data_IF_673715130533
#
_entry.id   IF_673715130533
#
_cell.length_a   1.000
_cell.length_b   1.000
_cell.length_c   1.000
_cell.angle_alpha   90.00
_cell.angle_beta   90.00
_cell.angle_gamma   90.00
#
_symmetry.space_group_name_H-M   'P 1'
#
loop_
_entity.id
_entity.type
_entity.pdbx_description
1 polymer ?
#
# COMPACT_ATOMS: atom_id res chain seq x y z
N UNK A 1 -16.52 -33.91 -7.42
CA UNK A 1 -15.82 -32.38 -7.61
C UNK A 1 -15.62 -31.52 -8.67
N UNK A 2 -15.20 -31.98 -9.46
CA UNK A 2 -15.28 -31.42 -11.09
C UNK A 2 -16.42 -30.67 -11.17
N UNK A 3 -17.84 -30.97 -11.04
CA UNK A 3 -19.19 -30.94 -11.71
C UNK A 3 -19.26 -30.30 -10.43
N UNK A 4 -19.34 -29.82 -9.54
CA UNK A 4 -19.41 -28.80 -8.35
C UNK A 4 -18.70 -27.43 -8.60
N UNK A 5 -17.46 -27.53 -9.00
CA UNK A 5 -16.62 -26.80 -9.32
C UNK A 5 -17.16 -25.66 -10.89
N UNK A 6 -17.45 -26.94 -12.00
CA UNK A 6 -18.09 -26.46 -12.81
C UNK A 6 -19.54 -25.46 -12.71
N UNK A 7 -19.90 -25.82 -11.90
CA UNK A 7 -21.60 -25.63 -10.97
C UNK A 7 -21.58 -24.54 -10.39
N UNK A 8 -20.53 -24.27 -9.39
CA UNK A 8 -20.04 -22.87 -8.62
C UNK A 8 -19.86 -21.58 -9.55
N UNK A 9 -18.92 -22.25 -11.10
CA UNK A 9 -18.25 -20.94 -12.13
C UNK A 9 -19.40 -21.18 -12.70
N UNK A 10 -20.50 -21.75 -12.58
CA UNK A 10 -21.13 -21.02 -13.99
C UNK A 10 -22.39 -19.97 -13.48
N UNK A 11 -22.45 -20.80 -11.90
CA UNK A 11 -23.31 -19.28 -11.71
C UNK A 11 -22.90 -17.92 -11.11
N UNK A 12 -21.45 -18.21 -10.69
CA UNK A 12 -20.65 -16.81 -10.52
C UNK A 12 -20.67 -15.88 -11.90
N UNK A 13 -20.35 -16.58 -12.96
CA UNK A 13 -20.03 -16.47 -14.11
C UNK A 13 -21.14 -16.12 -14.65
N UNK A 14 -23.22 -16.57 -14.42
CA UNK A 14 -24.26 -15.45 -14.84
C UNK A 14 -24.05 -14.50 -14.17
N UNK A 15 -24.03 -14.34 -12.89
CA UNK A 15 -24.11 -12.93 -12.56
C UNK A 15 -23.05 -11.90 -12.98
N UNK A 16 -21.78 -12.07 -13.31
CA UNK A 16 -20.54 -10.99 -14.20
C UNK A 16 -21.29 -10.58 -15.51
N UNK A 17 -21.87 -11.89 -15.89
CA UNK A 17 -22.46 -11.59 -17.32
C UNK A 17 -23.45 -10.37 -17.37
N UNK A 18 -24.73 -11.02 -16.16
CA UNK A 18 -25.57 -9.78 -16.01
C UNK A 18 -25.40 -8.40 -15.73
N UNK A 19 -23.98 -8.32 -14.62
CA UNK A 19 -23.51 -6.85 -14.65
C UNK A 19 -22.51 -6.40 -15.41
N UNK A 20 -21.86 -7.21 -16.45
CA UNK A 20 -21.66 -7.03 -17.70
C UNK A 20 -22.15 -6.24 -18.84
N UNK A 21 -23.66 -6.74 -19.14
CA UNK A 21 -24.43 -5.79 -19.92
C UNK A 21 -24.96 -4.48 -19.03
N UNK A 22 -25.06 -4.59 -18.07
CA UNK A 22 -25.42 -2.90 -17.19
C UNK A 22 -24.30 -2.42 -17.12
N UNK A 23 -22.84 -2.41 -16.77
CA UNK A 23 -21.78 -1.85 -16.46
C UNK A 23 -20.91 -1.70 -17.89
N UNK A 24 -20.64 -2.58 -18.66
CA UNK A 24 -20.34 -2.60 -19.96
C UNK A 24 -18.73 -2.75 -19.45
N UNK A 25 -18.04 -2.23 -18.55
CA UNK A 25 -16.79 -2.48 -17.75
C UNK A 25 -16.80 -3.29 -16.76
N UNK A 26 -16.41 -4.06 -16.04
CA UNK A 26 -16.37 -4.70 -14.87
C UNK A 26 -14.77 -5.35 -14.43
N UNK A 27 -14.35 -4.92 -12.88
CA UNK A 27 -13.14 -5.68 -12.50
C UNK A 27 -13.88 -6.81 -11.86
N UNK A 28 -12.79 -7.78 -11.28
CA UNK A 28 -12.99 -9.07 -10.51
C UNK A 28 -11.37 -9.05 -10.38
N UNK A 29 -11.80 -9.33 -8.87
CA UNK A 29 -10.53 -10.20 -8.52
C UNK A 29 -10.85 -11.24 -7.78
N UNK A 30 -9.91 -12.47 -8.63
CA UNK A 30 -9.82 -14.11 -8.38
C UNK A 30 -9.15 -14.55 -8.35
N UNK A 31 -8.25 -13.86 -7.12
CA UNK A 31 -6.52 -14.49 -6.25
C UNK A 31 -7.12 -16.03 -5.90
N UNK A 32 -5.42 -16.22 -5.19
CA UNK A 32 -5.81 -17.59 -4.55
C UNK A 32 -6.70 -18.25 -3.78
N UNK A 33 -7.54 -17.45 -3.43
CA UNK A 33 -8.34 -17.46 -2.48
C UNK A 33 -9.81 -18.68 -3.42
N UNK A 34 -9.39 -18.17 -4.87
CA UNK A 34 -10.56 -18.37 -5.93
C UNK A 34 -9.89 -18.91 -7.24
N UNK A 35 -8.79 -19.68 -7.05
CA UNK A 35 -7.73 -20.14 -7.81
C UNK A 35 -7.93 -21.25 -8.75
N UNK A 36 -9.02 -22.37 -7.61
CA UNK A 36 -9.83 -23.55 -8.65
C UNK A 36 -11.03 -23.23 -9.44
N UNK A 37 -11.46 -22.01 -9.07
CA UNK A 37 -12.88 -21.46 -10.26
C UNK A 37 -12.11 -20.69 -11.58
N UNK A 38 -10.53 -20.07 -11.54
CA UNK A 38 -10.49 -19.21 -12.34
C UNK A 38 -10.42 -19.63 -13.33
N UNK A 39 -9.89 -20.70 -14.28
CA UNK A 39 -10.13 -21.12 -15.44
C UNK A 39 -11.82 -21.54 -16.00
N UNK A 40 -12.36 -22.55 -15.38
CA UNK A 40 -13.60 -22.71 -15.28
C UNK A 40 -14.85 -21.17 -15.28
N UNK A 41 -14.22 -20.62 -14.53
CA UNK A 41 -15.24 -18.98 -14.36
C UNK A 41 -14.45 -18.45 -15.62
N UNK A 42 -13.61 -18.17 -16.01
CA UNK A 42 -13.05 -17.65 -17.84
C UNK A 42 -13.91 -18.42 -18.64
N UNK A 43 -13.69 -19.71 -18.83
CA UNK A 43 -14.21 -20.71 -19.86
C UNK A 43 -16.14 -20.13 -19.84
N UNK A 44 -16.61 -20.49 -18.71
CA UNK A 44 -18.67 -19.86 -18.47
C UNK A 44 -18.69 -18.41 -18.73
N UNK A 45 -17.68 -17.38 -18.57
CA UNK A 45 -18.46 -16.43 -18.85
C UNK A 45 -18.40 -16.05 -20.51
N UNK A 46 -18.44 -17.00 -21.63
CA UNK A 46 -18.61 -17.20 -22.51
C UNK A 46 -18.19 -16.11 -24.07
N UNK A 47 -17.02 -15.83 -24.02
CA UNK A 47 -16.40 -14.91 -24.75
C UNK A 47 -14.77 -15.12 -25.22
N UNK A 48 -14.06 -14.00 -25.58
CA UNK A 48 -12.81 -14.44 -25.92
C UNK A 48 -12.02 -13.85 -24.88
N UNK A 49 -10.98 -14.78 -23.90
CA UNK A 49 -10.57 -14.38 -23.15
C UNK A 49 -8.76 -13.77 -23.45
N UNK A 50 -8.29 -12.83 -23.57
CA UNK A 50 -7.06 -12.17 -23.60
C UNK A 50 -6.44 -12.04 -22.69
N UNK A 51 -4.31 -12.30 -22.75
CA UNK A 51 -3.89 -11.70 -21.91
C UNK A 51 -3.98 -10.17 -22.27
N UNK A 52 -3.91 -9.76 -21.02
CA UNK A 52 -4.19 -7.94 -20.67
C UNK A 52 -2.90 -7.36 -21.29
N UNK A 53 -1.41 -7.72 -21.45
CA UNK A 53 0.09 -7.11 -21.24
C UNK A 53 -0.51 -7.72 -22.94
N UNK A 54 -0.61 -8.84 -23.65
CA UNK A 54 -0.58 -9.04 -24.98
C UNK A 54 -1.19 -8.22 -25.40
N UNK A 55 -2.49 -7.85 -25.38
CA UNK A 55 -3.54 -7.21 -25.71
C UNK A 55 -3.28 -5.82 -26.04
N UNK A 56 -2.43 -5.08 -24.86
CA UNK A 56 -1.83 -3.68 -24.98
C UNK A 56 -0.80 -3.32 -25.86
N UNK A 57 0.11 -4.27 -26.31
CA UNK A 57 1.18 -4.40 -26.94
C UNK A 57 0.78 -5.00 -28.44
N UNK A 58 -0.60 -5.20 -28.89
CA UNK A 58 -0.65 -5.35 -30.52
C UNK A 58 -1.07 -4.28 -31.30
N UNK A 59 -0.13 -4.10 -32.17
CA UNK A 59 0.12 -2.71 -33.44
C UNK A 59 -1.26 -2.93 -34.06
N UNK A 60 -1.84 -4.38 -34.41
CA UNK A 60 -3.53 -4.53 -35.31
C UNK A 60 -4.64 -3.87 -34.73
N UNK A 61 -5.70 -3.18 -35.52
CA UNK A 61 -6.78 -3.21 -35.19
C UNK A 61 -7.07 -4.70 -34.81
N UNK A 62 -7.96 -4.15 -33.46
CA UNK A 62 -8.40 -5.67 -32.60
C UNK A 62 -9.84 -6.50 -33.63
N UNK A 63 -9.36 -7.16 -34.00
CA UNK A 63 -10.55 -7.86 -35.08
C UNK A 63 -12.10 -7.77 -34.26
N UNK A 64 -13.10 -7.57 -34.29
CA UNK A 64 -14.22 -7.81 -33.37
C UNK A 64 -14.47 -8.82 -32.56
N UNK A 65 -14.76 -9.40 -31.18
CA UNK A 65 -15.10 -9.94 -30.78
C UNK A 65 -16.64 -9.96 -30.90
N UNK A 66 -17.23 -11.41 -31.43
CA UNK A 66 -18.37 -11.52 -31.52
C UNK A 66 -19.02 -12.25 -29.90
N UNK A 67 -18.71 -11.39 -29.05
CA UNK A 67 -19.24 -11.43 -27.61
C UNK A 67 -18.28 -10.85 -26.53
N UNK A 68 -18.12 -11.25 -25.15
CA UNK A 68 -17.76 -10.64 -24.12
C UNK A 68 -16.12 -10.34 -24.11
N UNK A 69 -15.49 -9.49 -24.23
CA UNK A 69 -13.82 -9.20 -23.96
C UNK A 69 -13.43 -9.73 -22.66
N UNK A 70 -12.81 -10.87 -22.35
CA UNK A 70 -11.93 -11.17 -20.69
C UNK A 70 -10.70 -10.92 -21.03
N UNK A 71 -10.35 -9.84 -20.45
CA UNK A 71 -9.03 -9.33 -20.12
C UNK A 71 -8.40 -9.45 -18.94
N UNK A 72 -7.70 -11.00 -19.04
CA UNK A 72 -7.14 -11.62 -17.75
C UNK A 72 -5.58 -10.86 -17.93
N UNK A 73 -4.86 -11.18 -16.50
CA UNK A 73 -3.78 -11.33 -15.92
C UNK A 73 -3.49 -9.56 -16.09
N UNK A 74 -4.71 -8.68 -15.52
CA UNK A 74 -4.03 -7.05 -15.56
C UNK A 74 -3.11 -6.94 -13.97
N UNK A 75 -3.31 -7.72 -13.14
CA UNK A 75 -1.91 -7.53 -12.00
C UNK A 75 -0.20 -7.30 -12.57
N UNK A 76 -0.35 -7.42 -13.98
CA UNK A 76 0.85 -7.47 -14.65
C UNK A 76 1.62 -5.71 -14.61
N UNK A 77 0.47 -4.92 -14.30
CA UNK A 77 0.14 -3.58 -14.45
C UNK A 77 0.70 -2.94 -13.09
N UNK A 78 0.14 -3.86 -12.11
CA UNK A 78 -0.07 -3.41 -10.79
C UNK A 78 0.89 -2.22 -10.00
N UNK A 79 2.40 -3.16 -10.69
CA UNK A 79 3.56 -2.44 -9.75
C UNK A 79 3.81 -0.52 -9.76
N UNK A 80 4.01 -0.51 -11.15
CA UNK A 80 4.50 0.73 -12.13
C UNK A 80 3.29 1.24 -13.24
N UNK A 81 2.69 0.51 -12.99
CA UNK A 81 1.87 0.78 -14.71
C UNK A 81 2.24 0.29 -15.88
N UNK A 82 3.36 -0.74 -15.72
CA UNK A 82 3.66 -0.76 -17.17
C UNK A 82 4.04 -3.06 -16.45
N UNK A 83 3.76 -3.18 -18.06
CA UNK A 83 3.68 -4.76 -18.33
C UNK A 83 4.96 -5.15 -19.00
N UNK A 84 5.79 -4.98 -19.09
CA UNK A 84 7.36 -5.32 -19.79
C UNK A 84 7.10 -4.09 -20.43
N UNK A 85 7.13 -4.04 -21.99
CA UNK A 85 7.49 -2.34 -22.59
C UNK A 85 5.90 -1.47 -22.87
N UNK A 86 5.03 -2.16 -22.23
CA UNK A 86 3.81 -1.64 -22.45
C UNK A 86 2.91 -0.73 -21.34
N UNK A 87 1.94 0.09 -21.33
CA UNK A 87 1.70 0.98 -20.19
C UNK A 87 0.30 0.91 -19.98
N UNK A 88 -0.60 0.53 -19.18
CA UNK A 88 -1.98 0.59 -18.35
C UNK A 88 -2.75 2.01 -19.18
N UNK A 89 -1.95 2.79 -19.88
CA UNK A 89 -2.65 3.77 -20.56
C UNK A 89 -2.81 3.39 -22.12
N UNK A 90 -2.22 2.32 -22.24
CA UNK A 90 -2.09 1.81 -23.64
C UNK A 90 -3.68 0.63 -23.67
N UNK A 91 -3.19 0.04 -22.72
CA UNK A 91 -4.30 -1.18 -22.26
C UNK A 91 -5.63 -0.28 -22.26
N UNK A 92 -6.11 1.41 -21.82
CA UNK A 92 -6.89 1.99 -21.41
C UNK A 92 -7.63 2.31 -22.77
N UNK A 93 -6.90 3.04 -23.86
CA UNK A 93 -7.12 3.14 -25.37
C UNK A 93 -7.55 2.17 -25.88
N UNK A 94 -7.03 1.22 -25.56
CA UNK A 94 -8.13 0.04 -26.67
C UNK A 94 -8.91 -0.56 -25.73
N UNK A 95 -9.35 -0.63 -24.33
CA UNK A 95 -10.56 -0.89 -23.85
C UNK A 95 -11.71 0.26 -24.05
N UNK A 96 -11.07 1.63 -24.59
CA UNK A 96 -12.28 2.54 -24.79
C UNK A 96 -12.44 2.31 -26.43
N UNK A 97 -11.96 1.57 -27.06
CA UNK A 97 -11.98 2.32 -28.34
C UNK A 97 -13.15 0.56 -28.61
N UNK A 98 -13.27 -0.42 -27.42
CA UNK A 98 -14.24 -1.74 -27.47
C UNK A 98 -15.07 -1.21 -26.79
N UNK A 99 -15.16 0.03 -25.67
CA UNK A 99 -16.57 0.97 -25.21
C UNK A 99 -17.28 1.59 -25.86
N UNK A 100 -17.12 2.09 -27.09
CA UNK A 100 -17.06 3.16 -28.24
C UNK A 100 -17.82 2.20 -28.95
N UNK A 101 -17.94 1.18 -29.07
CA UNK A 101 -18.83 0.12 -30.03
C UNK A 101 -19.24 -1.27 -29.09
N UNK A 102 -19.93 -0.69 -28.33
CA UNK A 102 -20.82 -1.21 -26.74
C UNK A 102 -20.62 -2.50 -26.33
N UNK A 103 -19.58 -3.12 -26.72
CA UNK A 103 -18.59 -4.48 -26.28
C UNK A 103 -18.37 -4.71 -24.42
N UNK A 104 -18.91 -5.54 -24.27
CA UNK A 104 -19.06 -5.85 -23.07
C UNK A 104 -17.25 -6.65 -22.42
N UNK A 105 -16.82 -6.06 -21.32
CA UNK A 105 -15.11 -6.03 -21.15
C UNK A 105 -15.33 -6.62 -19.82
N UNK A 106 -14.62 -7.69 -19.25
CA UNK A 106 -14.27 -7.97 -17.78
C UNK A 106 -12.68 -7.48 -17.83
N UNK A 107 -12.63 -6.80 -16.63
CA UNK A 107 -11.15 -6.96 -16.29
C UNK A 107 -10.84 -7.82 -14.69
N UNK A 108 -10.26 -9.15 -14.78
CA UNK A 108 -10.53 -9.80 -14.16
C UNK A 108 -8.39 -10.37 -13.86
N UNK A 109 -8.54 -9.57 -12.18
CA UNK A 109 -6.80 -9.72 -11.65
C UNK A 109 -7.00 -10.94 -10.44
N UNK A 110 -5.67 -10.70 -10.55
CA UNK A 110 -5.40 -11.77 -8.79
C UNK A 110 -5.21 -10.57 -7.93
N UNK A 111 -4.74 -9.53 -8.37
CA UNK A 111 -4.81 -8.28 -7.35
C UNK A 111 -6.09 -7.28 -7.03
N UNK A 112 -6.34 -6.56 -5.95
CA UNK A 112 -7.05 -5.60 -5.84
C UNK A 112 -6.89 -4.04 -6.54
N UNK A 113 -8.06 -3.72 -7.01
CA UNK A 113 -7.45 -1.99 -7.25
C UNK A 113 -6.60 -1.15 -7.04
N UNK A 114 -6.79 -1.14 -5.71
CA UNK A 114 -5.70 -0.58 -4.73
C UNK A 114 -3.96 -0.39 -4.79
N UNK A 115 -3.91 -2.13 -5.11
CA UNK A 115 -2.35 -2.15 -5.64
C UNK A 115 -2.31 -1.50 -6.94
N UNK A 116 -2.61 -1.45 -7.70
CA UNK A 116 -2.48 -0.66 -9.27
C UNK A 116 -1.78 1.25 -8.77
N UNK A 117 -0.94 1.27 -9.66
CA UNK A 117 0.17 2.32 -9.18
C UNK A 117 -0.94 3.39 -9.86
N UNK A 118 -1.21 4.54 -9.16
CA UNK A 118 -2.15 5.72 -10.08
C UNK A 118 -1.20 6.16 -10.80
N UNK A 119 -2.00 5.88 -12.35
CA UNK A 119 -1.39 6.34 -13.32
C UNK A 119 -1.83 8.11 -13.72
N UNK A 120 -1.22 8.85 -13.59
CA UNK A 120 -1.27 10.29 -14.17
C UNK A 120 -2.21 10.08 -15.53
N UNK A 121 -4.12 10.73 -15.78
CA UNK A 121 -4.39 10.08 -16.84
C UNK A 121 -5.11 9.19 -17.56
N UNK A 122 -4.64 7.72 -16.51
CA UNK A 122 -5.62 6.31 -16.16
C UNK A 122 -6.52 6.22 -15.47
N UNK A 123 -7.81 6.63 -15.62
CA UNK A 123 -8.61 5.81 -14.76
C UNK A 123 -9.27 4.37 -15.11
N UNK A 124 -8.71 3.35 -15.92
CA UNK A 124 -9.56 2.50 -16.30
C UNK A 124 -10.08 1.31 -14.88
N UNK A 125 -9.32 1.69 -14.41
CA UNK A 125 -10.04 0.31 -12.49
C UNK A 125 -11.19 1.31 -11.95
N UNK A 126 -10.84 2.72 -11.78
CA UNK A 126 -11.53 3.88 -11.45
C UNK A 126 -13.14 3.93 -12.16
N UNK A 127 -13.15 4.10 -13.63
CA UNK A 127 -14.09 3.49 -14.35
C UNK A 127 -14.69 2.12 -14.77
N UNK A 128 -14.01 1.12 -13.95
CA UNK A 128 -14.45 0.00 -14.69
C UNK A 128 -15.40 -0.53 -12.62
N UNK A 129 -16.97 -0.84 -12.94
CA UNK A 129 -17.66 -1.28 -12.41
C UNK A 129 -16.95 -2.48 -10.89
N UNK A 130 -16.72 -2.67 -9.83
CA UNK A 130 -16.09 -3.43 -9.03
C UNK A 130 -17.04 -4.55 -8.94
N UNK A 131 -16.67 -5.89 -9.13
CA UNK A 131 -17.50 -6.96 -8.81
C UNK A 131 -17.06 -8.26 -7.52
N UNK A 132 -17.55 -8.43 -6.59
CA UNK A 132 -16.90 -9.10 -5.47
C UNK A 132 -17.18 -10.66 -6.10
N UNK A 133 -16.89 -11.96 -6.32
CA UNK A 133 -16.95 -13.03 -6.12
C UNK A 133 -17.65 -13.61 -4.70
N UNK A 134 -18.49 -14.43 -5.04
CA UNK A 134 -19.23 -14.83 -3.48
C UNK A 134 -18.40 -16.01 -2.80
N UNK A 135 -18.39 -16.14 -1.79
CA UNK A 135 -17.76 -17.05 -0.65
C UNK A 135 -18.67 -18.57 -1.49
N UNK A 136 -18.23 -19.87 -1.02
CA UNK A 136 -19.32 -21.15 -1.13
C UNK A 136 -20.53 -20.81 -0.36
N UNK A 137 -21.54 -20.82 -0.92
CA UNK A 137 -22.86 -21.18 0.11
C UNK A 137 -22.95 -22.57 0.42
N UNK A 138 -23.66 -22.70 1.79
CA UNK A 138 -23.56 -24.00 2.59
C UNK A 138 -23.51 -25.61 1.69
N UNK A 139 -24.61 -24.60 1.13
CA UNK A 139 -24.59 -26.31 -0.05
C UNK A 139 -24.09 -26.84 -1.24
N UNK A 140 -22.74 -25.85 -1.52
CA UNK A 140 -21.57 -25.86 -2.73
C UNK A 140 -20.51 -26.56 -1.37
N UNK A 141 -20.39 -26.41 -0.06
CA UNK A 141 -19.52 -27.11 0.22
C UNK A 141 -19.78 -28.45 0.62
N UNK A 142 -18.35 -29.57 0.13
CA UNK A 142 -18.90 -31.13 0.73
C UNK A 142 -18.88 -30.82 1.79
N UNK A 143 -19.88 -31.54 2.18
CA UNK A 143 -20.28 -32.41 3.84
C UNK A 143 -19.18 -32.39 4.92
N UNK A 144 -18.02 -32.78 4.36
CA UNK A 144 -16.65 -33.23 5.14
C UNK A 144 -16.27 -32.26 5.85
N UNK A 145 -16.37 -31.27 4.66
CA UNK A 145 -15.51 -29.76 5.40
C UNK A 145 -16.14 -28.76 5.70
N UNK A 146 -17.26 -29.00 5.76
CA UNK A 146 -18.35 -28.37 6.24
C UNK A 146 -18.14 -27.56 7.84
N UNK A 147 -17.85 -28.07 8.57
CA UNK A 147 -17.24 -28.21 10.25
C UNK A 147 -15.91 -27.40 9.85
N UNK A 148 -15.36 -27.18 8.96
CA UNK A 148 -13.64 -26.06 8.90
C UNK A 148 -14.56 -24.99 8.50
N UNK A 149 -13.86 -23.51 9.46
CA UNK A 149 -14.46 -22.18 9.01
C UNK A 149 -14.77 -21.63 7.57
N UNK A 150 -12.31 -22.29 7.43
CA UNK A 150 -12.06 -21.94 5.77
C UNK A 150 -13.09 -22.61 4.63
N UNK A 151 -13.78 -23.11 5.08
CA UNK A 151 -14.74 -24.48 3.87
C UNK A 151 -15.01 -23.16 3.47
N UNK A 152 -15.43 -22.32 3.50
CA UNK A 152 -16.27 -21.18 2.87
C UNK A 152 -15.43 -20.55 1.42
N UNK A 153 -14.09 -20.91 1.76
CA UNK A 153 -12.98 -20.22 0.66
C UNK A 153 -13.35 -21.42 -0.62
N UNK A 154 -13.47 -20.66 -1.92
CA UNK A 154 -13.34 -22.27 -2.61
C UNK A 154 -12.25 -22.91 -3.06
N UNK A 155 -10.80 -22.39 -3.08
CA UNK A 155 -9.75 -23.08 -2.86
C UNK A 155 -9.78 -24.22 -1.67
N UNK A 156 -10.79 -23.96 -0.67
CA UNK A 156 -10.34 -25.04 0.59
C UNK A 156 -11.78 -25.82 0.50
N UNK A 157 -12.65 -25.55 0.10
CA UNK A 157 -14.09 -26.25 -0.13
C UNK A 157 -14.22 -27.07 -1.11
N UNK A 158 -13.36 -26.40 -2.50
CA UNK A 158 -13.84 -27.47 -3.39
C UNK A 158 -11.98 -27.59 -3.82
N UNK A 159 -11.00 -27.78 -3.20
CA UNK A 159 -9.48 -28.24 -3.64
C UNK A 159 -9.42 -29.57 -2.76
N UNK A 160 -8.45 -30.06 -3.01
CA UNK A 160 -7.76 -31.76 -2.51
C UNK A 160 -7.73 -31.84 -1.46
N UNK A 161 -6.60 -30.54 -1.00
CA UNK A 161 -5.83 -30.12 0.03
C UNK A 161 -4.64 -28.99 -0.14
N UNK A 162 -5.12 -27.90 1.03
CA UNK A 162 -5.12 -26.93 0.64
C UNK A 162 -3.73 -26.07 2.10
N UNK A 163 -2.47 -26.45 2.11
CA UNK A 163 -1.98 -25.94 2.87
C UNK A 163 -2.81 -24.47 3.05
N UNK A 164 -3.77 -24.38 4.14
CA UNK A 164 -4.01 -23.17 4.54
C UNK A 164 -3.32 -21.72 5.02
N UNK A 165 -1.78 -22.26 5.83
CA UNK A 165 -1.11 -21.16 5.95
C UNK A 165 0.00 -20.92 4.36
N UNK A 166 0.22 -21.47 3.78
CA UNK A 166 0.55 -21.18 2.13
C UNK A 166 -0.93 -20.48 1.27
N UNK A 167 -1.62 -20.77 1.39
CA UNK A 167 -3.16 -20.11 0.81
C UNK A 167 -3.15 -18.40 1.61
N UNK A 168 -3.08 -19.03 2.66
CA UNK A 168 -3.22 -17.10 3.48
C UNK A 168 -2.23 -16.35 3.33
N UNK A 169 -0.79 -16.81 3.06
CA UNK A 169 -0.02 -15.77 2.36
C UNK A 169 0.21 -15.52 1.56
N UNK A 170 0.01 -16.24 0.30
CA UNK A 170 -0.30 -15.91 -1.09
C UNK A 170 -1.58 -15.44 -1.22
N UNK A 171 -2.49 -15.30 -0.89
CA UNK A 171 -3.67 -13.98 -0.40
C UNK A 171 -3.30 -13.28 -0.19
N UNK A 172 -2.57 -12.73 0.89
CA UNK A 172 -1.86 -11.84 1.89
C UNK A 172 -0.62 -10.80 0.64
N UNK A 173 -0.29 -11.54 0.08
CA UNK A 173 0.93 -11.11 -1.18
C UNK A 173 0.32 -10.40 -1.91
N UNK A 174 -0.87 -10.98 -2.86
CA UNK A 174 -2.56 -10.61 -3.79
C UNK A 174 -2.32 -9.43 -3.64
N UNK A 175 -2.76 -9.07 -2.29
CA UNK A 175 -2.80 -7.15 -1.57
C UNK A 175 -2.21 -6.49 -2.13
N UNK A 176 -0.71 -7.23 -1.86
CA UNK A 176 -0.07 -5.56 -2.16
C UNK A 176 0.06 -4.80 -0.67
N UNK A 177 1.86 -4.01 -0.80
CA UNK A 177 1.66 -3.41 -0.22
C UNK A 177 1.46 -2.61 0.50
N UNK A 178 0.49 -1.74 -0.35
CA UNK A 178 -0.77 -0.94 0.26
C UNK A 178 -1.67 -1.44 0.94
N UNK A 179 -2.12 -2.11 1.20
CA UNK A 179 -3.22 -2.90 2.04
C UNK A 179 -2.44 -3.56 3.33
N UNK A 180 -1.22 -3.60 2.84
CA UNK A 180 -0.28 -4.83 3.53
C UNK A 180 -0.40 -3.15 4.89
N UNK A 181 0.30 -2.21 4.40
CA UNK A 181 0.42 -1.26 5.34
C UNK A 181 -0.75 -0.74 6.40
N UNK A 182 -2.22 -0.87 5.68
CA UNK A 182 -2.78 -0.10 6.79
C UNK A 182 -3.15 -1.66 7.26
N UNK A 183 -3.35 -3.09 7.30
CA UNK A 183 -2.97 -3.68 8.20
C UNK A 183 -2.49 -3.60 8.85
N UNK A 184 -1.30 -3.44 8.68
CA UNK A 184 0.09 -3.82 9.83
C UNK A 184 -0.52 -2.35 11.08
N UNK A 185 -0.92 -1.52 10.77
CA UNK A 185 -1.15 -0.39 11.19
C UNK A 185 -2.98 -1.45 12.45
N UNK A 186 -3.60 -1.73 11.23
CA UNK A 186 -4.69 -1.81 12.02
C UNK A 186 -5.20 -3.15 13.31
N UNK A 187 -3.99 -4.17 12.93
CA UNK A 187 -3.53 -5.78 13.68
C UNK A 187 -2.33 -5.74 14.87
N UNK A 188 -0.87 -4.58 14.31
CA UNK A 188 -0.19 -4.70 15.39
C UNK A 188 -0.34 -3.18 16.43
N UNK A 189 -0.43 -2.21 15.26
CA UNK A 189 -0.26 -1.04 16.48
C UNK A 189 -1.53 -0.04 16.84
N UNK A 190 -2.74 -0.31 16.37
CA UNK A 190 -3.81 -0.53 17.03
C UNK A 190 -4.95 -1.36 17.45
N UNK A 191 -4.43 -2.80 17.46
CA UNK A 191 -4.47 -4.02 17.82
C UNK A 191 -6.25 -4.14 18.08
N UNK A 192 -7.15 -3.71 17.24
CA UNK A 192 -8.55 -3.60 16.96
C UNK A 192 -8.73 -5.54 17.21
N UNK A 193 -7.94 -6.31 16.99
CA UNK A 193 -8.95 -7.77 17.15
C UNK A 193 -9.20 -8.42 15.95
N UNK A 194 -9.95 -9.00 16.03
CA UNK A 194 -10.96 -9.83 14.80
C UNK A 194 -11.79 -8.57 14.37
N UNK A 195 -11.99 -7.50 15.18
CA UNK A 195 -13.20 -6.52 14.58
C UNK A 195 -11.87 -5.22 13.64
N UNK A 196 -10.68 -5.45 13.52
CA UNK A 196 -9.96 -4.76 12.61
C UNK A 196 -10.89 -4.29 10.79
N UNK A 197 -11.64 -5.46 10.58
CA UNK A 197 -12.03 -4.87 9.02
C UNK A 197 -13.08 -3.96 9.03
N UNK A 198 -13.44 -4.11 9.97
CA UNK A 198 -14.75 -2.23 10.22
C UNK A 198 -14.07 -1.36 10.37
N UNK A 199 -12.58 -0.85 10.69
CA UNK A 199 -11.77 0.40 10.97
C UNK A 199 -11.20 0.98 9.93
N UNK A 200 -10.59 -0.31 9.05
CA UNK A 200 -9.96 -0.07 7.65
C UNK A 200 -10.32 0.95 6.81
N UNK A 201 -9.66 1.08 6.07
CA UNK A 201 -10.29 2.18 4.74
C UNK A 201 -10.77 0.99 3.84
N UNK A 202 -12.20 1.85 2.89
CA UNK A 202 -13.13 1.26 2.60
C UNK A 202 -12.33 0.65 1.46
N UNK A 203 -11.79 0.86 0.37
CA UNK A 203 -10.63 0.06 0.03
C UNK A 203 -9.70 -0.94 0.20
N UNK A 204 -9.97 -0.92 1.61
CA UNK A 204 -9.12 -2.04 1.94
C UNK A 204 -9.99 -3.03 2.79
N UNK A 205 -11.09 -2.47 2.76
CA UNK A 205 -12.18 -3.46 3.32
C UNK A 205 -12.59 -4.49 1.63
N UNK A 206 -12.74 -3.03 0.53
CA UNK A 206 -12.90 -3.91 -0.72
C UNK A 206 -11.93 -5.14 -1.18
N UNK A 207 -10.74 -4.97 -0.92
CA UNK A 207 -9.43 -5.30 -1.61
C UNK A 207 -9.87 -7.24 -0.68
N UNK A 208 -9.84 -7.08 0.77
CA UNK A 208 -10.48 -8.20 1.29
C UNK A 208 -11.28 -8.98 1.22
N UNK A 209 -12.48 -7.90 0.78
CA UNK A 209 -13.78 -8.96 0.22
C UNK A 209 -13.08 -9.41 -1.16
N UNK A 210 -12.25 -9.00 -1.73
CA UNK A 210 -12.33 -9.46 -3.17
C UNK A 210 -10.89 -10.80 -2.99
N UNK A 211 -10.23 -10.38 -1.99
CA UNK A 211 -9.35 -12.11 -1.35
C UNK A 211 -10.19 -13.18 -0.82
N UNK A 212 -11.21 -13.04 -0.63
CA UNK A 212 -12.14 -14.02 0.22
C UNK A 212 -12.00 -13.50 1.66
N UNK A 213 -11.20 -12.86 2.01
CA UNK A 213 -11.09 -12.79 3.65
C UNK A 213 -11.82 -11.64 4.57
N UNK A 214 -12.57 -11.49 3.32
CA UNK A 214 -13.73 -10.15 4.53
C UNK A 214 -15.02 -10.44 3.20
N UNK A 215 -16.35 -10.82 4.38
CA UNK A 215 -17.76 -10.82 3.32
C UNK A 215 -18.86 -10.25 4.28
N UNK A 216 -20.03 -9.87 3.74
CA UNK A 216 -20.75 -9.19 3.81
C UNK A 216 -22.39 -10.42 4.78
N UNK A 217 -22.92 -10.33 5.93
CA UNK A 217 -23.99 -11.02 6.33
C UNK A 217 -24.63 -10.19 7.21
N UNK A 218 -25.96 -9.86 6.88
CA UNK A 218 -26.90 -9.37 7.10
C UNK A 218 -26.45 -7.67 6.91
N UNK A 219 -26.04 -7.12 5.89
CA UNK A 219 -25.51 -5.50 5.93
C UNK A 219 -24.21 -5.24 6.40
N UNK A 220 -23.76 -5.96 7.35
CA UNK A 220 -22.35 -5.78 8.16
C UNK A 220 -21.54 -6.89 7.89
N UNK A 221 -20.00 -5.64 7.34
CA UNK A 221 -18.58 -6.28 6.95
C UNK A 221 -18.43 -7.24 8.02
N UNK A 222 -17.84 -8.81 7.63
CA UNK A 222 -17.13 -9.56 8.40
C UNK A 222 -15.55 -10.00 7.86
N UNK A 223 -14.67 -10.31 9.08
CA UNK A 223 -13.92 -10.63 8.49
C UNK A 223 -14.39 -12.60 8.30
N UNK A 224 -13.62 -13.03 7.54
CA UNK A 224 -13.64 -14.25 6.97
C UNK A 224 -12.41 -15.20 7.36
N UNK A 225 -12.29 -15.07 8.63
CA UNK A 225 -11.22 -15.67 9.00
C UNK A 225 -10.65 -17.54 8.23
N UNK A 226 -9.72 -17.59 8.05
CA UNK A 226 -9.67 -19.10 7.63
C UNK A 226 -9.10 -19.70 8.91
N UNK A 227 -8.81 -19.43 9.78
CA UNK A 227 -8.36 -20.21 11.08
C UNK A 227 -8.56 -18.59 12.39
N UNK A 228 -7.64 -19.15 13.66
CA UNK A 228 -7.79 -18.43 14.85
C UNK A 228 -6.98 -17.23 13.81
N UNK A 229 -7.47 -15.83 15.00
CA UNK A 229 -6.85 -14.44 14.56
C UNK A 229 -5.47 -14.64 14.43
N UNK A 230 -4.95 -15.15 15.62
CA UNK A 230 -3.62 -15.19 15.69
C UNK A 230 -2.71 -15.89 14.19
N UNK A 231 -3.13 -16.50 13.07
CA UNK A 231 -2.55 -17.57 12.38
C UNK A 231 -2.70 -16.16 11.09
N UNK A 232 -3.88 -15.09 11.17
CA UNK A 232 -3.63 -14.37 10.12
C UNK A 232 -2.78 -13.07 10.99
N UNK A 233 -2.64 -13.11 11.79
CA UNK A 233 -1.63 -11.82 12.32
C UNK A 233 -0.52 -12.34 12.23
N UNK A 234 0.42 -13.50 12.64
CA UNK A 234 1.55 -13.84 11.79
C UNK A 234 2.07 -14.01 10.68
N UNK A 235 0.69 -14.44 9.81
CA UNK A 235 0.55 -14.40 8.03
C UNK A 235 1.19 -13.28 7.72
N UNK A 236 0.38 -11.88 8.04
CA UNK A 236 0.61 -10.65 7.63
C UNK A 236 1.99 -10.09 7.99
N UNK A 237 2.79 -10.57 9.12
CA UNK A 237 4.35 -10.49 9.81
C UNK A 237 4.76 -11.16 9.04
N UNK A 238 4.95 -12.28 8.79
CA UNK A 238 5.75 -12.72 7.34
C UNK A 238 6.03 -12.14 6.25
N UNK A 239 4.42 -11.84 5.54
CA UNK A 239 4.61 -11.48 4.21
C UNK A 239 5.03 -10.33 4.12
N UNK A 240 4.78 -9.03 5.43
CA UNK A 240 5.45 -7.69 5.22
C UNK A 240 6.83 -7.51 5.32
N UNK A 241 7.94 -8.94 6.18
CA UNK A 241 8.93 -9.32 6.13
C UNK A 241 9.75 -9.78 4.62
N UNK A 242 9.22 -10.47 4.22
CA UNK A 242 9.22 -10.98 2.74
C UNK A 242 9.44 -9.29 1.66
N UNK A 243 8.60 -8.29 2.33
CA UNK A 243 9.08 -7.20 1.36
C UNK A 243 10.27 -6.19 1.31
N UNK A 244 11.46 -6.94 0.08
CA UNK A 244 12.46 -5.87 0.13
C UNK A 244 12.31 -4.97 -0.80
N UNK A 245 11.49 -4.98 -1.58
CA UNK A 245 11.54 -3.48 -2.68
C UNK A 245 11.32 -1.87 -1.95
N UNK A 246 11.74 -0.97 -2.62
CA UNK A 246 11.10 0.51 -1.43
C UNK A 246 9.88 0.32 -2.40
N UNK A 247 8.89 1.09 -1.45
CA UNK A 247 7.63 1.46 -1.79
C UNK A 247 7.84 2.96 -2.79
N UNK A 248 7.03 3.18 -4.25
CA UNK A 248 6.84 4.12 -5.06
C UNK A 248 7.08 5.53 -3.98
N UNK A 249 6.46 5.49 -3.11
CA UNK A 249 6.57 7.23 -2.63
C UNK A 249 8.14 7.35 -1.64
N UNK A 250 8.68 6.13 -1.54
CA UNK A 250 9.86 6.26 -0.72
C UNK A 250 11.07 7.40 -1.05
N UNK A 251 10.91 7.50 -2.18
CA UNK A 251 11.96 8.76 -2.63
C UNK A 251 11.63 10.25 -2.36
N UNK A 252 10.53 10.32 -2.51
CA UNK A 252 10.08 11.36 -2.24
C UNK A 252 9.29 11.76 -0.51
N UNK A 253 9.35 10.63 -0.10
CA UNK A 253 9.08 10.80 1.43
C UNK A 253 10.71 11.43 1.72
N UNK A 254 11.69 10.34 1.62
CA UNK A 254 13.03 10.55 1.69
C UNK A 254 13.50 11.71 1.93
N UNK A 255 13.08 12.45 0.13
CA UNK A 255 13.73 13.85 0.01
C UNK A 255 12.95 14.81 0.69
N UNK A 256 11.96 14.64 0.75
CA UNK A 256 11.18 15.99 1.63
C UNK A 256 11.31 15.83 2.95
N UNK A 257 11.65 14.86 3.95
CA UNK A 257 12.48 14.57 5.36
C UNK A 257 13.58 15.26 5.40
N UNK A 258 14.56 14.70 4.08
CA UNK A 258 15.74 15.63 3.97
C UNK A 258 16.16 17.41 3.83
N UNK A 259 14.75 17.51 2.84
CA UNK A 259 15.11 19.15 2.88
C UNK A 259 13.92 19.62 4.14
N UNK A 260 13.72 19.16 5.09
CA UNK A 260 12.73 19.66 6.32
C UNK A 260 14.11 19.28 7.40
N UNK A 261 14.67 18.40 7.21
CA UNK A 261 16.19 18.63 8.33
C UNK A 261 17.01 19.28 8.09
N UNK A 262 17.41 19.60 6.27
CA UNK A 262 18.57 20.73 5.85
C UNK A 262 17.82 22.09 6.55
N UNK A 263 16.83 22.08 6.47
CA UNK A 263 15.92 23.62 6.20
C UNK A 263 16.24 23.93 7.83
N UNK A 264 15.70 22.81 9.11
CA UNK A 264 15.67 23.60 10.37
C UNK A 264 17.29 24.05 10.44
N UNK A 265 17.87 23.10 10.32
CA UNK A 265 19.36 22.94 10.28
C UNK A 265 20.32 24.14 9.86
N UNK A 266 19.89 24.53 9.04
CA UNK A 266 20.31 26.24 8.26
C UNK A 266 19.63 27.60 9.22
N UNK A 267 18.78 27.30 9.45
CA UNK A 267 18.10 28.44 10.23
C UNK A 267 18.31 28.16 11.43
N UNK A 268 18.84 26.95 12.72
CA UNK A 268 19.30 26.79 13.92
C UNK A 268 20.76 27.66 13.22
N UNK A 269 21.34 27.53 12.45
CA UNK A 269 23.33 27.94 12.27
C UNK A 269 22.51 29.54 11.90
N UNK A 270 22.25 29.90 10.88
CA UNK A 270 21.62 31.09 10.97
C UNK A 270 21.42 32.33 12.19
N UNK A 271 20.58 31.76 12.99
CA UNK A 271 20.16 31.83 14.55
C UNK A 271 21.03 31.94 15.26
N UNK A 272 22.09 30.99 14.99
CA UNK A 272 23.07 30.74 16.76
C UNK A 272 24.24 31.88 16.18
N UNK A 273 24.80 31.86 14.53
CA UNK A 273 26.34 32.61 14.17
C UNK A 273 24.98 34.08 14.84
N UNK A 274 24.20 35.04 14.27
CA UNK A 274 23.59 35.88 14.67
C UNK A 274 23.75 36.47 16.15
N UNK A 275 23.52 35.16 16.98
CA UNK A 275 23.59 35.33 18.49
C UNK A 275 24.94 35.31 19.09
N UNK A 276 25.74 34.22 18.80
CA UNK A 276 26.71 34.09 18.87
C UNK A 276 28.37 34.38 18.57
N UNK A 277 28.17 34.87 16.68
CA UNK A 277 29.08 35.46 16.04
C UNK A 277 30.06 34.03 16.32
N UNK A 278 31.63 34.48 16.18
CA UNK A 278 32.49 33.48 15.70
C UNK A 278 32.60 32.08 16.89
N UNK A 279 31.81 32.78 18.20
CA UNK A 279 31.54 31.24 18.68
C UNK A 279 30.26 30.74 19.07
N UNK A 280 29.75 30.23 17.78
CA UNK A 280 28.53 30.09 17.74
C UNK A 280 29.05 28.81 17.98
N UNK A 281 29.37 27.63 17.47
CA UNK A 281 30.01 26.63 17.76
C UNK A 281 30.02 25.98 19.03
N UNK A 282 30.52 26.51 19.75
CA UNK A 282 30.51 27.09 21.71
C UNK A 282 29.34 27.03 22.42
N UNK A 283 28.73 27.99 21.51
CA UNK A 283 27.58 28.41 22.45
C UNK A 283 26.44 27.87 22.24
N UNK A 284 26.89 26.82 21.22
CA UNK A 284 25.05 25.93 20.46
C UNK A 284 24.56 25.50 21.52
N UNK A 285 24.85 24.53 22.21
CA UNK A 285 24.60 23.45 22.78
C UNK A 285 24.53 23.26 24.48
N UNK A 286 24.15 22.40 25.46
CA UNK A 286 24.64 22.16 26.27
C UNK A 286 25.47 21.28 26.89
N UNK A 287 25.87 21.20 28.00
CA UNK A 287 27.22 20.15 27.81
C UNK A 287 26.78 18.76 27.45
N UNK A 288 25.88 18.12 28.14
CA UNK A 288 25.19 17.15 27.67
C UNK A 288 24.90 16.56 25.60
N UNK A 289 24.15 17.50 25.23
CA UNK A 289 24.50 17.29 23.78
C UNK A 289 25.42 17.51 23.31
N UNK A 290 26.90 18.73 23.72
CA UNK A 290 28.15 18.88 23.42
C UNK A 290 28.77 17.60 23.56
N UNK A 291 28.71 16.87 24.13
CA UNK A 291 29.40 15.56 24.66
C UNK A 291 28.63 14.53 23.30
N UNK A 292 27.55 14.55 23.19
CA UNK A 292 26.81 13.37 22.07
C UNK A 292 27.19 13.44 20.83
N UNK A 293 27.42 14.97 20.67
CA UNK A 293 27.91 15.33 19.21
C UNK A 293 29.15 14.89 18.89
N UNK A 294 29.81 15.27 19.90
CA UNK A 294 31.66 14.89 19.43
C UNK A 294 31.77 13.56 20.04
N UNK A 295 30.94 12.83 20.15
CA UNK A 295 31.35 11.14 20.62
C UNK A 295 30.70 10.60 18.96
N UNK A 296 29.46 11.19 18.74
CA UNK A 296 29.38 10.54 17.36
C UNK A 296 30.34 11.27 15.91
N UNK A 297 30.48 12.90 16.03
CA UNK A 297 31.60 12.78 15.13
C UNK A 297 33.27 12.51 15.24
N UNK A 298 33.34 12.09 16.48
CA UNK A 298 34.88 10.95 17.14
C UNK A 298 34.29 9.65 16.26
N UNK A 299 33.63 9.29 16.44
CA UNK A 299 33.42 7.61 15.73
C UNK A 299 33.26 7.64 14.17
N UNK A 300 33.04 9.07 13.72
CA UNK A 300 32.83 8.64 12.01
C UNK A 300 34.10 9.19 11.58
N UNK A 301 33.56 10.64 11.54
CA UNK A 301 35.02 11.53 10.40
C UNK A 301 36.16 12.38 11.06
N UNK A 302 35.50 12.50 12.22
CA UNK A 302 36.19 13.70 13.21
C UNK A 302 36.85 13.07 14.47
N UNK A 303 37.81 11.57 14.14
CA UNK A 303 38.47 11.13 15.49
C UNK A 303 39.45 12.07 16.06
N UNK A 304 39.74 12.84 15.42
CA UNK A 304 40.88 13.89 16.56
C UNK A 304 40.36 14.87 17.50
N UNK A 305 38.70 15.40 17.23
CA UNK A 305 38.17 16.58 17.69
C UNK A 305 38.27 16.37 19.36
N UNK A 306 38.92 17.70 20.02
CA UNK A 306 38.47 17.48 21.30
C UNK A 306 37.18 18.44 21.49
N UNK A 307 36.63 19.14 20.83
CA UNK A 307 35.54 19.72 21.69
C UNK A 307 34.52 20.09 20.28
N UNK A 308 33.50 20.79 20.30
CA UNK A 308 32.63 20.71 19.19
C UNK A 308 33.08 21.70 18.52
N UNK A 309 33.77 22.98 19.39
CA UNK A 309 34.07 23.92 18.29
C UNK A 309 35.74 23.48 17.26
N UNK A 310 36.00 22.30 17.73
CA UNK A 310 37.00 22.17 16.01
C UNK A 310 35.83 21.59 15.19
N UNK A 311 34.45 20.86 15.19
CA UNK A 311 34.10 20.50 14.28
C UNK A 311 33.50 21.55 12.95
N UNK A 312 33.43 20.89 11.76
CA UNK A 312 33.30 21.95 10.78
C UNK A 312 31.87 22.54 11.09
N UNK A 313 30.84 21.59 11.32
CA UNK A 313 29.50 22.22 11.38
C UNK A 313 28.96 21.33 12.72
N UNK A 314 29.30 21.36 14.11
CA UNK A 314 28.29 20.56 15.06
C UNK A 314 27.24 20.59 15.22
N UNK A 315 25.95 20.83 14.01
CA UNK A 315 24.63 20.87 13.94
C UNK A 315 24.50 19.61 13.16
N UNK A 316 25.52 19.36 11.87
CA UNK A 316 24.74 17.86 11.67
C UNK A 316 25.01 17.07 12.22
N UNK A 317 25.69 17.09 13.35
CA UNK A 317 25.82 15.63 14.36
C UNK A 317 24.17 15.68 15.37
N UNK A 318 23.15 16.35 15.06
CA UNK A 318 22.54 16.36 15.76
C UNK A 318 21.23 15.08 14.92
N UNK A 319 20.69 14.45 16.14
CA UNK A 319 19.10 13.49 15.51
C UNK A 319 18.37 14.53 15.55
N UNK A 320 17.35 14.31 14.72
CA UNK A 320 16.25 14.90 14.59
C UNK A 320 15.61 15.39 16.09
N UNK A 321 15.84 14.67 16.55
CA UNK A 321 14.87 14.90 18.21
C UNK A 321 15.78 15.78 18.90
N UNK A 322 16.77 15.54 18.61
CA UNK A 322 17.46 16.74 19.79
C UNK A 322 18.19 18.25 18.65
N UNK A 323 17.86 17.95 17.69
CA UNK A 323 17.72 19.56 16.76
C UNK A 323 16.49 20.40 17.00
N UNK A 324 15.25 19.59 17.64
CA UNK A 324 13.74 19.77 18.15
C UNK A 324 14.05 20.40 18.93
N UNK A 325 14.64 19.87 20.11
CA UNK A 325 15.19 20.26 21.36
C UNK A 325 15.67 21.16 21.39
N UNK A 326 17.27 21.57 20.70
CA UNK A 326 17.86 22.69 20.58
C UNK A 326 16.80 23.26 19.75
N UNK A 327 16.06 23.98 19.18
CA UNK A 327 15.42 24.86 18.41
C UNK A 327 14.43 25.33 19.28
N UNK A 328 13.55 24.24 20.18
CA UNK A 328 12.32 24.82 21.21
C UNK A 328 13.24 25.46 22.18
N UNK A 329 14.26 25.43 22.38
CA UNK A 329 15.22 26.06 23.90
C UNK A 329 15.03 27.32 23.88
N UNK A 330 15.02 27.91 25.16
CA UNK A 330 14.64 29.18 25.57
C UNK A 330 15.70 29.97 25.17
N UNK A 331 16.90 29.72 24.02
CA UNK A 331 17.95 30.70 23.69
C UNK A 331 16.95 31.08 21.87
N UNK A 332 16.56 29.54 21.31
CA UNK A 332 16.06 30.07 19.74
C UNK A 332 14.57 30.01 19.68
N UNK A 333 14.06 30.12 21.01
CA UNK A 333 12.53 30.25 21.02
C UNK A 333 11.66 29.56 19.65
N UNK A 334 11.85 28.87 19.61
CA UNK A 334 11.51 27.58 18.51
C UNK A 334 11.63 28.38 16.95
N UNK A 335 12.45 29.00 16.87
CA UNK A 335 12.75 29.97 15.10
C UNK A 335 11.72 30.58 14.61
N UNK A 336 11.08 31.40 15.37
CA UNK A 336 9.50 31.58 14.33
C UNK A 336 8.33 31.03 14.56
N UNK A 337 8.43 29.63 15.10
CA UNK A 337 7.25 28.79 15.13
C UNK A 337 6.84 28.89 16.49
N UNK A 338 6.01 28.75 17.12
CA UNK A 338 5.51 28.45 18.37
C UNK A 338 5.58 27.44 19.01
N UNK A 339 5.46 27.04 20.30
CA UNK A 339 5.44 25.69 20.95
C UNK A 339 4.69 24.39 20.00
N UNK A 340 3.08 24.94 19.92
CA UNK A 340 1.94 24.25 19.46
C UNK A 340 2.28 23.89 18.11
N UNK A 341 2.66 24.47 17.12
CA UNK A 341 3.49 24.01 15.92
C UNK A 341 4.39 23.24 15.33
N UNK A 342 5.33 23.27 16.60
CA UNK A 342 6.41 22.41 17.07
C UNK A 342 6.10 21.02 17.40
N UNK A 343 5.06 21.32 18.33
CA UNK A 343 4.24 19.68 19.11
C UNK A 343 3.68 19.09 17.81
N UNK A 344 3.04 19.95 16.58
CA UNK A 344 2.53 19.24 15.77
C UNK A 344 3.25 18.58 14.43
N UNK A 345 4.50 19.23 14.69
CA UNK A 345 5.29 18.64 13.37
C UNK A 345 5.76 17.74 14.07
N UNK A 346 6.00 17.49 15.28
CA UNK A 346 6.89 16.16 15.70
C UNK A 346 5.84 14.72 15.63
N UNK A 347 4.48 15.16 15.83
CA UNK A 347 3.46 14.19 16.12
C UNK A 347 3.37 13.52 14.79
N UNK A 348 3.64 14.82 13.68
CA UNK A 348 3.26 14.30 12.50
C UNK A 348 4.92 13.69 11.49
N UNK A 349 5.86 14.41 11.88
CA UNK A 349 6.87 13.70 11.23
C UNK A 349 8.17 13.20 11.56
N UNK A 350 8.13 12.68 13.24
CA UNK A 350 8.75 12.02 13.92
C UNK A 350 8.36 10.39 13.40
N UNK A 351 7.15 10.19 13.95
CA UNK A 351 6.80 8.57 13.43
C UNK A 351 7.19 8.12 11.82
N UNK A 352 7.18 9.26 10.87
CA UNK A 352 7.02 8.62 9.52
C UNK A 352 9.18 9.14 9.58
N UNK A 353 9.47 9.62 10.01
CA UNK A 353 10.83 9.55 9.83
C UNK A 353 11.87 8.40 10.62
N UNK A 354 11.20 7.95 12.00
CA UNK A 354 11.66 6.68 12.38
C UNK A 354 11.63 5.84 11.55
N UNK A 355 10.21 5.31 11.05
CA UNK A 355 9.67 4.12 9.87
C UNK A 355 10.70 4.33 9.29
N UNK A 356 11.00 5.30 8.39
CA UNK A 356 12.19 5.52 7.35
C UNK A 356 13.46 4.79 8.24
N UNK A 357 14.09 5.29 9.02
CA UNK A 357 15.27 5.01 9.75
C UNK A 357 15.28 3.76 10.14
N UNK A 358 13.86 2.78 10.53
CA UNK A 358 14.33 1.39 10.87
C UNK A 358 13.60 0.94 9.60
N UNK A 359 13.97 1.34 8.26
CA UNK A 359 13.35 0.67 7.05
C UNK A 359 12.05 0.17 6.94
N UNK A 360 11.16 0.14 8.15
CA UNK A 360 9.61 0.28 8.33
C UNK A 360 8.55 0.91 6.93
N UNK A 361 7.97 -0.15 6.58
CA UNK A 361 7.00 0.42 5.47
C UNK A 361 6.26 1.88 5.61
N UNK A 362 6.31 2.08 4.75
CA UNK A 362 5.18 4.35 4.75
C UNK A 362 4.25 4.10 4.53
N UNK A 363 3.02 4.28 5.53
CA UNK A 363 2.11 4.41 5.49
C UNK A 363 1.26 5.49 4.42
N UNK A 364 0.14 5.77 3.60
CA UNK A 364 -0.81 5.81 2.67
C UNK A 364 -0.35 7.46 2.89
N UNK A 365 -0.35 8.08 3.99
CA UNK A 365 -0.57 9.40 4.08
C UNK A 365 0.44 10.12 4.66
N UNK A 366 2.16 9.46 4.26
CA UNK A 366 3.01 9.67 4.90
C UNK A 366 3.74 10.74 3.69
N UNK A 367 3.44 10.42 2.59
CA UNK A 367 4.20 11.23 1.31
C UNK A 367 3.15 12.87 1.63
N UNK A 368 1.95 12.61 1.61
CA UNK A 368 1.35 14.11 2.13
C UNK A 368 1.17 14.86 3.29
N UNK A 369 1.73 14.13 4.26
CA UNK A 369 1.95 14.78 5.19
C UNK A 369 3.82 14.88 4.96
N UNK A 370 4.30 14.78 4.93
CA UNK A 370 5.74 14.99 4.55
C UNK A 370 5.94 16.42 3.62
N UNK A 371 5.00 16.56 2.10
CA UNK A 371 4.89 17.49 1.57
C UNK A 371 4.59 18.81 2.25
N UNK A 372 3.35 18.60 2.85
CA UNK A 372 2.44 19.86 3.66
C UNK A 372 3.70 20.41 4.45
N UNK A 373 4.68 19.81 5.14
CA UNK A 373 5.46 20.26 6.15
C UNK A 373 6.56 21.14 5.34
N UNK A 374 7.54 20.17 4.56
CA UNK A 374 8.20 20.91 3.57
C UNK A 374 7.96 22.19 3.32
N UNK A 375 6.35 22.56 2.31
CA UNK A 375 5.76 23.43 2.10
C UNK A 375 5.85 24.65 3.28
N UNK A 376 5.34 24.37 4.21
CA UNK A 376 5.57 25.36 5.56
C UNK A 376 6.83 25.42 5.93
N UNK A 377 7.49 24.78 6.11
CA UNK A 377 8.94 25.37 6.23
C UNK A 377 9.56 25.88 5.87
N UNK A 378 9.61 25.61 4.20
CA UNK A 378 10.00 26.41 3.26
C UNK A 378 9.33 27.85 2.91
N UNK A 379 8.25 27.34 3.07
CA UNK A 379 7.19 29.40 3.41
C UNK A 379 7.58 30.17 4.41
N UNK A 380 7.08 29.49 5.72
CA UNK A 380 7.07 29.98 6.90
C UNK A 380 8.56 30.94 7.59
N UNK A 381 9.57 29.48 6.77
CA UNK A 381 10.53 29.73 7.77
C UNK A 381 12.04 29.94 7.17
N UNK A 382 11.35 30.51 5.44
CA UNK A 382 12.72 31.29 4.76
C UNK A 382 11.91 32.56 4.75
#
# INVERSE_FOLDING_TARGET
MTDLILSSAQNRAAEIRTRMKRFKLIFIQCGAAFDILREPLLGALGGTVLNAADFAGTSSPVELPTGPVILDGIEAFAHDGKAGGVTLGALRAKVNKLRDIDAEICLVSRMPKISFAPVAGSSLLDDASWHCLPLLEPHERPEELRHIPASSLPSVGLGRQSDLNLLLRTALEELGVNVLTDLDFAVFEANHGASFITEVEPGVAEAMRGAGLAYIVDGALRFNSPGPFWQFKNAVADVIATIVGPQADLPAVSEGLWQIERTIRRLLREAAIRDAGAQWRKNLFNETIAQLVLERARNDVNVTAWNVSELRDPIEWLTLGELLQVVESAKFKGLSWDGALWRRFRQDVMPIRNRVSHLRLLKKRDRATVRMWVNRITTTLS
#
